data_IF_603371040689
#
_entry.id   IF_603371040689
#
_cell.length_a   1.000
_cell.length_b   1.000
_cell.length_c   1.000
_cell.angle_alpha   90.00
_cell.angle_beta   90.00
_cell.angle_gamma   90.00
#
_symmetry.space_group_name_H-M   'P 1'
#
loop_
_entity.id
_entity.type
_entity.pdbx_description
1 polymer ?
#
# COMPACT_ATOMS: atom_id res chain seq x y z
N UNK A 1 34.49 -4.29 -39.04
CA UNK A 1 34.70 -5.59 -38.86
C UNK A 1 34.45 -5.69 -37.45
N UNK A 2 34.89 -5.64 -36.61
CA UNK A 2 34.77 -5.50 -34.61
C UNK A 2 33.34 -4.18 -34.31
N UNK A 3 33.00 -3.21 -35.33
CA UNK A 3 32.41 -2.37 -35.15
C UNK A 3 31.17 -2.69 -35.04
N UNK A 4 31.35 -3.42 -36.64
CA UNK A 4 29.39 -4.57 -37.12
C UNK A 4 29.07 -5.39 -36.11
N UNK A 5 30.23 -6.23 -35.44
CA UNK A 5 29.82 -7.33 -34.71
C UNK A 5 29.27 -6.58 -33.37
N UNK A 6 29.57 -5.69 -33.19
CA UNK A 6 29.19 -4.74 -31.86
C UNK A 6 27.67 -4.12 -31.64
N UNK A 7 27.12 -3.90 -32.98
CA UNK A 7 26.09 -3.70 -33.53
C UNK A 7 24.98 -4.63 -33.19
N UNK A 8 25.28 -5.62 -34.09
CA UNK A 8 24.82 -6.73 -34.23
C UNK A 8 24.10 -7.42 -32.71
N UNK A 9 25.11 -7.56 -32.33
CA UNK A 9 25.43 -8.01 -30.57
C UNK A 9 24.32 -7.14 -30.19
N UNK A 10 24.50 -5.89 -29.80
CA UNK A 10 23.40 -4.90 -29.57
C UNK A 10 22.13 -4.91 -29.85
N UNK A 11 21.84 -5.27 -31.41
CA UNK A 11 20.79 -5.52 -32.09
C UNK A 11 20.04 -6.77 -31.28
N UNK A 12 20.39 -7.48 -31.17
CA UNK A 12 19.86 -8.87 -31.19
C UNK A 12 19.65 -8.71 -29.36
N UNK A 13 19.99 -8.04 -28.42
CA UNK A 13 19.88 -7.48 -26.79
C UNK A 13 18.41 -6.67 -27.28
N UNK A 14 18.79 -6.17 -27.47
CA UNK A 14 17.36 -5.25 -27.85
C UNK A 14 16.45 -6.34 -28.28
N UNK A 15 16.21 -6.53 -29.09
CA UNK A 15 15.40 -7.40 -29.76
C UNK A 15 14.93 -8.66 -28.82
N UNK A 16 15.32 -9.43 -28.10
CA UNK A 16 15.77 -10.12 -27.01
C UNK A 16 15.03 -9.73 -25.83
N UNK A 17 15.49 -8.46 -25.30
CA UNK A 17 14.82 -7.68 -24.15
C UNK A 17 12.84 -7.66 -24.97
N UNK A 18 13.16 -6.87 -25.69
CA UNK A 18 11.58 -6.60 -26.48
C UNK A 18 10.97 -7.30 -26.83
N UNK A 19 10.81 -8.63 -27.07
CA UNK A 19 10.32 -9.89 -27.02
C UNK A 19 10.05 -10.63 -25.96
N UNK A 20 10.94 -10.56 -24.92
CA UNK A 20 10.87 -11.05 -23.46
C UNK A 20 9.81 -10.15 -22.51
N UNK A 21 9.93 -8.67 -22.80
CA UNK A 21 8.58 -8.10 -22.10
C UNK A 21 7.48 -8.30 -23.15
N UNK A 22 7.53 -8.12 -24.06
CA UNK A 22 6.79 -8.64 -24.42
C UNK A 22 5.29 -9.39 -24.65
N UNK A 23 5.82 -10.94 -24.60
CA UNK A 23 5.51 -12.17 -24.48
C UNK A 23 5.16 -12.07 -22.38
N UNK A 24 5.53 -11.02 -21.65
CA UNK A 24 5.00 -11.08 -20.44
C UNK A 24 4.06 -10.46 -20.75
N UNK A 25 3.98 -9.38 -21.35
CA UNK A 25 2.78 -8.46 -21.57
C UNK A 25 1.26 -8.98 -22.02
N UNK A 26 1.93 -9.63 -23.14
CA UNK A 26 0.47 -10.52 -23.18
C UNK A 26 0.01 -11.57 -22.58
N UNK A 27 0.78 -12.21 -21.87
CA UNK A 27 0.10 -12.84 -21.07
C UNK A 27 -0.07 -12.43 -19.35
N UNK A 28 0.32 -11.31 -19.49
CA UNK A 28 -0.52 -10.85 -17.69
C UNK A 28 -2.01 -10.34 -18.80
N UNK A 29 -1.94 -10.08 -19.75
CA UNK A 29 -3.28 -9.84 -20.46
C UNK A 29 -4.34 -10.77 -20.26
N UNK A 30 -3.37 -12.04 -20.53
CA UNK A 30 -4.49 -13.38 -20.89
C UNK A 30 -4.49 -13.82 -19.29
N UNK A 31 -3.80 -14.12 -18.02
CA UNK A 31 -4.05 -14.12 -17.06
C UNK A 31 -3.92 -13.08 -16.31
N UNK A 32 -5.10 -12.97 -15.70
CA UNK A 32 -5.36 -11.53 -14.93
C UNK A 32 -5.01 -11.92 -13.15
N UNK A 33 -4.67 -13.14 -12.72
CA UNK A 33 -4.80 -13.85 -11.31
C UNK A 33 -3.08 -13.73 -10.90
N UNK A 34 -2.49 -13.80 -12.35
CA UNK A 34 -0.50 -13.70 -11.87
C UNK A 34 0.15 -12.45 -12.19
N UNK A 35 -0.77 -11.42 -12.70
CA UNK A 35 -0.33 -10.17 -12.91
C UNK A 35 0.46 -9.69 -11.74
N UNK A 36 0.24 -9.79 -10.36
CA UNK A 36 1.62 -9.43 -9.54
C UNK A 36 2.79 -10.04 -9.57
N UNK A 37 3.05 -11.44 -10.17
CA UNK A 37 4.05 -12.00 -10.29
C UNK A 37 4.65 -11.46 -11.68
N UNK A 38 3.92 -11.06 -12.57
CA UNK A 38 4.36 -10.78 -14.01
C UNK A 38 4.78 -8.89 -13.91
N UNK A 39 4.31 -8.43 -12.84
CA UNK A 39 4.67 -7.07 -12.78
C UNK A 39 6.42 -6.78 -11.60
N UNK A 40 6.25 -7.83 -10.60
CA UNK A 40 7.10 -8.05 -10.31
C UNK A 40 8.63 -8.69 -10.90
N UNK A 41 8.10 -9.25 -11.93
CA UNK A 41 9.53 -9.78 -13.03
C UNK A 41 10.00 -8.61 -13.59
N UNK A 42 8.97 -7.98 -14.57
CA UNK A 42 8.87 -6.55 -15.05
C UNK A 42 10.07 -5.78 -14.52
N UNK A 43 10.21 -5.55 -13.03
CA UNK A 43 10.40 -4.83 -12.33
C UNK A 43 11.76 -5.13 -11.77
N UNK A 44 12.09 -6.19 -12.10
CA UNK A 44 13.60 -6.96 -11.74
C UNK A 44 13.93 -6.60 -12.50
N UNK A 45 13.70 -7.16 -13.78
CA UNK A 45 14.34 -6.85 -15.16
C UNK A 45 14.31 -5.85 -15.44
N UNK A 46 13.89 -4.36 -15.13
CA UNK A 46 13.63 -3.10 -14.98
C UNK A 46 15.33 -2.86 -14.39
N UNK A 47 15.48 -3.09 -13.09
CA UNK A 47 16.41 -2.99 -12.21
C UNK A 47 18.13 -3.48 -12.17
N UNK A 48 17.92 -4.76 -13.28
CA UNK A 48 18.86 -5.58 -13.19
C UNK A 48 19.49 -4.96 -14.38
N UNK A 49 18.70 -4.41 -15.52
CA UNK A 49 19.30 -4.11 -16.92
C UNK A 49 19.39 -3.28 -17.14
N UNK A 50 20.90 -2.90 -17.71
CA UNK A 50 21.22 -1.89 -18.21
C UNK A 50 20.23 -0.88 -18.89
N UNK A 51 20.08 0.75 -19.34
CA UNK A 51 19.51 1.10 -20.42
C UNK A 51 20.75 0.99 -21.51
N UNK A 52 19.68 0.54 -22.66
CA UNK A 52 20.54 -0.34 -23.73
C UNK A 52 20.46 0.99 -24.74
N UNK A 53 21.02 1.84 -25.60
CA UNK A 53 21.15 2.65 -26.26
C UNK A 53 20.52 2.98 -27.64
N UNK A 54 19.49 3.67 -27.74
CA UNK A 54 18.82 3.83 -28.89
C UNK A 54 19.84 3.72 -30.49
N UNK A 55 18.69 2.56 -31.20
CA UNK A 55 19.64 2.60 -33.01
C UNK A 55 18.95 4.08 -33.67
N UNK A 56 17.92 4.81 -33.56
CA UNK A 56 17.62 5.81 -33.61
C UNK A 56 18.42 6.94 -33.67
N UNK A 57 18.84 8.03 -34.20
CA UNK A 57 19.54 9.16 -34.17
C UNK A 57 18.53 10.15 -32.80
N UNK A 58 19.14 10.47 -32.11
CA UNK A 58 18.87 11.28 -30.56
C UNK A 58 17.53 10.41 -29.97
N UNK A 59 17.81 8.80 -30.60
CA UNK A 59 16.78 8.03 -29.97
C UNK A 59 16.87 8.16 -28.29
N UNK A 60 15.88 8.33 -27.08
CA UNK A 60 16.52 7.71 -25.69
C UNK A 60 16.63 6.47 -25.46
N UNK A 61 17.48 5.98 -24.41
CA UNK A 61 17.52 4.54 -23.83
C UNK A 61 16.51 4.03 -24.16
N UNK A 62 16.60 2.99 -24.61
CA UNK A 62 15.67 1.27 -24.65
C UNK A 62 15.72 0.81 -23.14
N UNK A 63 14.71 0.94 -22.49
CA UNK A 63 14.65 0.58 -20.96
C UNK A 63 13.10 -0.21 -21.14
N UNK A 64 13.03 -1.57 -19.84
CA UNK A 64 11.96 -1.73 -19.71
C UNK A 64 10.68 -0.85 -19.67
N UNK A 65 11.03 -0.13 -18.88
CA UNK A 65 9.85 1.48 -18.50
C UNK A 65 9.37 2.02 -20.27
N UNK A 66 10.58 2.37 -20.94
CA UNK A 66 10.36 2.56 -22.62
C UNK A 66 9.32 1.16 -23.29
N UNK A 67 9.66 0.43 -23.05
CA UNK A 67 8.87 -0.61 -24.23
C UNK A 67 7.57 -0.48 -23.53
N UNK A 68 6.99 -1.01 -22.27
CA UNK A 68 5.94 -0.94 -21.83
C UNK A 68 4.83 0.77 -21.91
N UNK A 69 5.72 1.61 -21.90
CA UNK A 69 5.10 3.18 -22.26
C UNK A 69 4.96 2.77 -23.79
N UNK A 70 5.67 2.35 -24.66
CA UNK A 70 5.39 2.16 -26.14
C UNK A 70 4.56 1.48 -26.47
N UNK A 71 4.04 0.37 -25.71
CA UNK A 71 3.21 -0.97 -26.23
C UNK A 71 1.92 -0.42 -25.63
N UNK A 72 1.45 0.67 -24.68
CA UNK A 72 0.46 0.85 -24.09
C UNK A 72 -0.01 1.76 -25.02
N UNK A 73 1.10 2.72 -25.61
CA UNK A 73 0.57 4.19 -26.65
C UNK A 73 0.28 3.26 -27.85
N UNK A 74 0.56 2.29 -28.34
CA UNK A 74 0.19 0.93 -29.25
C UNK A 74 -1.04 0.94 -29.41
N UNK A 75 -1.27 0.30 -28.24
CA UNK A 75 -3.08 -0.31 -27.88
C UNK A 75 -3.34 0.97 -28.06
N UNK A 76 -3.50 2.42 -27.60
CA UNK A 76 -4.51 3.60 -26.87
C UNK A 76 -4.61 4.28 -29.01
N UNK A 77 -3.35 3.43 -29.66
CA UNK A 77 -3.54 4.16 -31.13
C UNK A 77 -4.34 3.23 -31.98
N UNK A 78 -4.03 1.68 -31.75
CA UNK A 78 -4.88 0.76 -32.53
C UNK A 78 -6.17 1.24 -33.10
N UNK A 79 -6.83 1.59 -34.04
CA UNK A 79 -8.09 1.72 -33.97
C UNK A 79 -8.90 0.44 -34.01
N UNK A 80 -8.55 -0.98 -33.94
CA UNK A 80 -8.80 -2.58 -33.16
C UNK A 80 -8.81 -2.05 -31.88
N UNK A 81 -9.81 -2.67 -31.19
CA UNK A 81 -10.78 -2.70 -30.10
C UNK A 81 -9.82 -3.90 -29.30
N UNK A 82 -8.36 -3.43 -29.05
CA UNK A 82 -7.74 -3.98 -27.85
C UNK A 82 -7.88 -2.96 -26.70
N UNK A 83 -9.02 -3.21 -26.49
CA UNK A 83 -9.38 -2.31 -25.04
C UNK A 83 -9.12 -3.22 -23.44
N UNK A 84 -8.78 -5.24 -24.34
CA UNK A 84 -8.93 -6.11 -23.44
C UNK A 84 -7.82 -5.53 -22.55
N UNK A 85 -6.19 -5.26 -22.94
CA UNK A 85 -4.93 -4.97 -22.16
C UNK A 85 -5.45 -3.25 -21.62
N UNK A 86 -5.98 -2.65 -21.71
CA UNK A 86 -6.54 -1.77 -20.93
C UNK A 86 -7.80 -1.73 -20.12
N UNK A 87 -8.16 -2.77 -20.06
CA UNK A 87 -9.21 -3.26 -19.58
C UNK A 87 -8.88 -4.44 -18.28
N UNK A 88 -7.17 -4.39 -18.04
CA UNK A 88 -6.84 -5.11 -17.20
C UNK A 88 -6.14 -4.36 -15.93
N UNK A 89 -6.98 -3.97 -15.43
CA UNK A 89 -6.99 -2.84 -14.29
C UNK A 89 -5.78 -3.81 -13.22
N UNK A 90 -5.60 -4.66 -12.99
CA UNK A 90 -4.44 -5.08 -11.49
C UNK A 90 -3.36 -4.86 -12.14
N UNK A 91 -3.55 -5.32 -13.75
CA UNK A 91 -1.59 -5.17 -14.28
C UNK A 91 -1.16 -3.28 -14.12
N UNK A 92 -2.38 -2.68 -14.55
CA UNK A 92 -2.03 -1.10 -15.31
C UNK A 92 -1.73 -0.61 -13.76
N UNK A 93 -2.34 -1.32 -12.86
CA UNK A 93 -2.31 -0.26 -11.25
C UNK A 93 -1.05 -0.83 -10.57
N UNK A 94 -0.84 -2.28 -11.15
CA UNK A 94 0.66 -2.97 -10.17
C UNK A 94 1.73 -1.97 -10.70
N UNK A 95 1.69 -2.17 -12.35
CA UNK A 95 2.66 -1.51 -12.99
C UNK A 95 3.04 -0.15 -12.91
N UNK A 96 1.81 0.64 -12.31
CA UNK A 96 1.62 2.22 -12.01
C UNK A 96 2.55 2.32 -10.60
N UNK A 97 2.34 1.05 -9.55
CA UNK A 97 2.60 1.37 -8.39
C UNK A 97 4.27 1.15 -7.98
N UNK A 98 4.60 -0.10 -9.22
CA UNK A 98 6.50 0.18 -9.23
C UNK A 98 7.17 0.83 -10.40
N UNK A 99 6.20 2.22 -10.67
CA UNK A 99 6.87 3.40 -11.41
C UNK A 99 7.14 2.86 -12.57
N UNK A 100 6.65 1.37 -13.06
CA UNK A 100 6.91 1.19 -14.29
C UNK A 100 6.16 1.80 -15.60
N UNK A 101 5.37 2.27 -15.29
CA UNK A 101 4.35 3.17 -16.10
C UNK A 101 4.25 4.83 -15.84
N UNK A 102 4.43 4.83 -16.63
CA UNK A 102 4.18 6.98 -16.02
C UNK A 102 2.39 7.17 -15.88
N UNK A 103 2.75 8.23 -15.10
CA UNK A 103 1.17 8.78 -14.99
C UNK A 103 0.80 9.88 -16.37
N UNK A 104 1.45 9.76 -17.07
CA UNK A 104 0.76 10.52 -17.61
C UNK A 104 0.00 9.34 -18.87
N UNK A 105 0.56 7.97 -18.92
CA UNK A 105 -0.14 6.87 -19.29
C UNK A 105 -1.28 6.54 -19.16
N UNK A 106 -1.25 6.49 -17.54
CA UNK A 106 -2.61 6.02 -16.79
C UNK A 106 -3.65 7.40 -17.34
N UNK A 107 -3.56 8.71 -17.29
CA UNK A 107 -3.93 9.72 -18.02
C UNK A 107 -5.04 9.06 -19.07
N UNK A 108 -3.85 8.87 -19.83
CA UNK A 108 -4.11 8.78 -21.68
C UNK A 108 -5.23 7.70 -21.79
N UNK A 109 -4.76 6.69 -20.74
CA UNK A 109 -6.02 5.31 -21.35
C UNK A 109 -7.04 5.15 -20.06
N UNK A 110 -7.43 6.51 -19.41
CA UNK A 110 -8.40 7.38 -18.49
C UNK A 110 -9.19 7.88 -19.53
N UNK A 111 -8.61 9.03 -20.46
CA UNK A 111 -9.05 9.46 -21.38
C UNK A 111 -10.04 9.15 -22.85
N UNK A 112 -8.69 7.99 -22.97
CA UNK A 112 -9.22 7.27 -24.17
C UNK A 112 -10.42 6.36 -23.62
N UNK A 113 -10.42 5.48 -22.62
CA UNK A 113 -11.70 4.92 -22.15
C UNK A 113 -13.01 5.34 -21.79
N UNK A 114 -12.54 6.84 -21.29
CA UNK A 114 -13.69 7.52 -20.42
C UNK A 114 -14.47 8.39 -21.90
N UNK A 115 -13.80 8.31 -22.62
CA UNK A 115 -14.04 8.69 -24.50
C UNK A 115 -14.97 8.44 -25.44
N UNK A 116 -15.57 7.06 -24.62
CA UNK A 116 -16.00 5.88 -25.35
C UNK A 116 -17.56 5.97 -25.23
N UNK A 117 -18.85 6.64 -26.52
CA UNK A 117 -19.62 7.29 -26.18
C UNK A 117 -20.63 5.53 -25.69
N UNK A 118 -20.25 4.46 -25.78
CA UNK A 118 -20.89 3.27 -25.38
C UNK A 118 -19.80 2.70 -24.93
N UNK A 119 -19.22 2.78 -23.87
CA UNK A 119 -18.42 1.86 -23.09
C UNK A 119 -19.14 0.68 -22.53
N UNK A 120 -18.68 -0.15 -22.35
CA UNK A 120 -19.32 -1.48 -21.75
C UNK A 120 -18.85 -1.39 -20.49
N UNK A 121 -20.49 -2.25 -19.60
CA UNK A 121 -20.23 -2.14 -18.55
C UNK A 121 -18.70 -2.66 -17.46
N UNK A 122 -18.56 -4.06 -17.76
CA UNK A 122 -16.93 -4.04 -17.36
C UNK A 122 -16.12 -3.41 -17.56
N UNK A 123 -15.81 -2.50 -18.91
CA UNK A 123 -14.83 -1.51 -18.56
C UNK A 123 -14.64 -0.41 -17.78
N UNK A 124 -16.42 0.32 -17.34
CA UNK A 124 -16.61 1.12 -16.31
C UNK A 124 -16.22 0.46 -14.80
N UNK A 125 -16.70 -0.57 -14.84
CA UNK A 125 -15.98 -1.47 -13.47
C UNK A 125 -14.67 -1.09 -13.67
N UNK A 126 -13.98 -1.82 -14.34
CA UNK A 126 -12.47 -1.31 -14.54
C UNK A 126 -12.31 -0.18 -13.70
N UNK A 127 -12.49 0.87 -15.32
CA UNK A 127 -12.25 2.13 -14.63
C UNK A 127 -12.43 2.66 -13.25
N UNK A 128 -13.56 2.11 -12.30
CA UNK A 128 -13.30 2.29 -11.09
C UNK A 128 -12.77 1.61 -10.14
N UNK A 129 -12.59 0.47 -10.63
CA UNK A 129 -11.34 -0.33 -9.32
C UNK A 129 -10.28 0.00 -9.75
N UNK A 130 -9.22 0.87 -11.19
CA UNK A 130 -8.43 1.68 -11.05
C UNK A 130 -8.38 2.88 -10.11
N UNK A 131 -9.22 3.85 -10.35
CA UNK A 131 -9.45 4.72 -9.45
C UNK A 131 -9.78 4.63 -7.65
N UNK A 132 -10.40 3.67 -7.63
CA UNK A 132 -10.44 3.03 -6.12
C UNK A 132 -8.60 2.85 -5.78
N UNK A 133 -7.93 1.68 -6.46
CA UNK A 133 -6.74 1.83 -6.16
C UNK A 133 -5.46 2.58 -6.08
N UNK A 134 -5.71 3.79 -7.24
CA UNK A 134 -4.49 4.79 -7.72
C UNK A 134 -5.26 5.99 -7.78
N UNK A 135 -6.63 6.27 -7.55
CA UNK A 135 -6.70 7.78 -7.70
C UNK A 135 -6.31 8.84 -6.76
N UNK A 136 -6.33 8.57 -5.40
CA UNK A 136 -5.29 9.25 -4.16
C UNK A 136 -4.17 9.89 -4.84
N UNK A 137 -3.42 9.16 -6.03
CA UNK A 137 -1.91 9.20 -5.99
C UNK A 137 -2.41 10.16 -7.66
N UNK A 138 -3.20 10.14 -8.39
CA UNK A 138 -3.70 10.63 -9.24
C UNK A 138 -4.33 12.25 -9.06
N UNK A 139 -4.98 12.41 -7.79
CA UNK A 139 -5.03 13.43 -7.32
C UNK A 139 -4.00 14.39 -6.62
N UNK A 140 -3.19 13.91 -6.28
CA UNK A 140 -1.82 14.41 -6.21
C UNK A 140 -0.94 14.63 -6.86
N UNK A 141 -1.16 14.88 -8.35
CA UNK A 141 -0.71 15.00 -9.52
C UNK A 141 -0.31 16.91 -9.17
N UNK A 142 0.72 16.72 -10.34
CA UNK A 142 0.81 18.32 -10.93
C UNK A 142 0.02 19.18 -11.19
N UNK A 143 -0.44 20.39 -11.03
CA UNK A 143 -1.47 21.38 -11.27
C UNK A 143 -1.86 20.94 -12.76
N UNK A 144 -1.43 20.30 -13.67
CA UNK A 144 -1.71 20.25 -14.91
C UNK A 144 -2.23 19.06 -14.90
N UNK A 145 -1.93 17.92 -14.52
CA UNK A 145 -2.63 16.77 -14.14
C UNK A 145 -3.77 16.18 -13.57
N UNK A 146 -3.89 17.19 -12.49
CA UNK A 146 -4.75 17.49 -11.47
C UNK A 146 -5.83 18.19 -12.36
N UNK A 147 -5.44 19.07 -13.36
CA UNK A 147 -6.57 19.44 -14.24
C UNK A 147 -7.37 18.56 -15.10
N UNK A 148 -6.57 17.31 -15.58
CA UNK A 148 -7.21 16.08 -16.53
C UNK A 148 -7.85 15.45 -15.33
N UNK A 149 -7.51 15.61 -14.26
CA UNK A 149 -7.89 14.13 -13.42
C UNK A 149 -9.67 15.12 -13.06
N UNK A 150 -9.75 16.46 -12.85
CA UNK A 150 -10.51 16.94 -12.95
C UNK A 150 -12.01 16.79 -14.18
N UNK A 151 -11.22 16.86 -15.67
CA UNK A 151 -12.05 16.12 -16.43
C UNK A 151 -12.37 15.07 -16.56
N UNK A 152 -11.39 13.68 -16.17
CA UNK A 152 -11.65 12.66 -16.06
C UNK A 152 -13.04 12.05 -15.08
N UNK A 153 -12.95 12.68 -13.89
CA UNK A 153 -14.24 12.75 -12.79
C UNK A 153 -15.83 13.57 -12.94
N UNK A 154 -15.65 14.50 -14.37
CA UNK A 154 -16.61 15.29 -14.73
C UNK A 154 -17.47 14.05 -15.70
N UNK A 155 -16.75 13.87 -16.47
CA UNK A 155 -17.11 12.57 -17.34
C UNK A 155 -17.65 11.52 -16.57
N UNK A 156 -17.11 11.02 -15.69
CA UNK A 156 -17.39 10.07 -14.95
C UNK A 156 -18.85 10.70 -14.18
N UNK A 157 -18.76 11.52 -13.94
CA UNK A 157 -20.27 11.83 -13.41
C UNK A 157 -21.56 11.32 -14.55
N UNK A 158 -21.37 11.47 -15.69
CA UNK A 158 -22.40 11.14 -16.28
C UNK A 158 -22.73 9.92 -16.54
N UNK A 159 -21.52 8.78 -16.53
CA UNK A 159 -21.88 7.34 -16.40
C UNK A 159 -22.74 7.14 -15.03
N UNK A 160 -22.80 8.16 -14.11
CA UNK A 160 -23.46 7.60 -12.50
C UNK A 160 -25.00 8.10 -12.85
N UNK A 161 -25.51 8.58 -13.74
CA UNK A 161 -26.81 8.90 -14.66
C UNK A 161 -27.40 8.08 -15.66
N UNK A 162 -26.38 7.40 -16.33
CA UNK A 162 -26.53 6.59 -17.79
C UNK A 162 -27.06 5.56 -17.47
N UNK A 163 -28.79 5.61 -17.50
CA UNK A 163 -29.77 4.26 -17.43
C UNK A 163 -29.58 2.83 -18.03
N UNK A 164 -28.35 3.25 -18.92
CA UNK A 164 -28.25 1.58 -19.84
C UNK A 164 -27.38 0.96 -18.97
N UNK A 165 -25.99 1.49 -18.27
CA UNK A 165 -26.14 1.03 -17.00
C UNK A 165 -26.41 0.45 -16.08
N UNK A 166 -25.99 -1.08 -15.88
CA UNK A 166 -26.51 -2.17 -14.83
C UNK A 166 -26.61 -1.05 -13.70
N UNK A 167 -27.45 -0.83 -12.32
CA UNK A 167 -27.40 -0.18 -11.71
C UNK A 167 -26.10 -0.14 -10.70
N UNK A 168 -26.26 -2.14 -10.28
CA UNK A 168 -24.47 -2.00 -9.97
C UNK A 168 -23.11 -1.30 -10.16
N UNK A 169 -23.26 -0.97 -11.29
CA UNK A 169 -22.21 -0.68 -12.08
C UNK A 169 -22.37 1.19 -11.75
N UNK A 170 -23.69 1.49 -11.89
CA UNK A 170 -23.64 3.37 -11.14
C UNK A 170 -23.62 3.89 -10.27
N UNK A 171 -23.68 2.66 -8.87
CA UNK A 171 -23.53 2.68 -7.60
C UNK A 171 -21.93 2.80 -7.44
N UNK A 172 -21.14 1.75 -8.47
CA UNK A 172 -19.38 2.16 -8.23
C UNK A 172 -19.27 3.20 -8.48
N UNK A 173 -19.88 3.81 -9.59
CA UNK A 173 -19.27 5.17 -10.17
C UNK A 173 -19.44 6.29 -8.81
N UNK A 174 -20.56 5.97 -8.63
CA UNK A 174 -21.14 7.43 -7.20
C UNK A 174 -20.34 6.64 -6.19
N UNK A 175 -19.75 5.51 -5.59
CA UNK A 175 -19.20 5.21 -4.74
C UNK A 175 -17.54 5.95 -4.80
N UNK A 176 -16.89 5.53 -6.14
CA UNK A 176 -15.91 6.55 -6.43
C UNK A 176 -15.92 7.72 -6.80
N UNK A 177 -17.25 8.54 -6.88
CA UNK A 177 -16.97 10.10 -6.53
C UNK A 177 -17.79 10.45 -5.32
N UNK A 178 -17.78 9.94 -4.58
CA UNK A 178 -17.94 10.01 -3.44
C UNK A 178 -16.72 10.01 -2.48
N UNK A 179 -15.90 8.93 -2.68
CA UNK A 179 -14.61 8.71 -1.94
C UNK A 179 -13.46 9.69 -2.66
N UNK A 180 -13.88 10.24 -3.43
CA UNK A 180 -12.82 11.70 -4.25
C UNK A 180 -13.27 12.44 -3.51
N UNK A 181 -14.81 13.14 -3.00
CA UNK A 181 -15.36 14.41 -2.36
C UNK A 181 -14.34 14.00 -0.76
N UNK A 182 -14.80 12.92 -0.48
CA UNK A 182 -14.03 12.67 0.73
C UNK A 182 -12.41 13.10 0.86
N UNK A 183 -11.67 12.95 -0.08
CA UNK A 183 -10.39 13.70 0.08
C UNK A 183 -9.84 11.66 -0.19
N UNK A 184 -10.32 10.95 -0.67
CA UNK A 184 -9.71 9.53 -1.08
C UNK A 184 -9.85 8.68 0.30
N UNK A 185 -11.01 9.42 1.58
CA UNK A 185 -10.93 9.07 2.57
C UNK A 185 -12.04 7.52 2.54
N UNK A 186 -11.90 6.60 3.28
CA UNK A 186 -12.44 5.28 3.04
C UNK A 186 -13.69 4.92 4.03
N UNK A 187 -12.97 5.54 5.33
CA UNK A 187 -13.79 5.54 6.33
C UNK A 187 -13.97 6.84 6.87
N UNK A 188 -14.84 7.15 7.14
CA UNK A 188 -15.79 8.25 7.82
C UNK A 188 -16.64 7.21 8.73
N UNK A 189 -16.78 7.91 10.25
CA UNK A 189 -17.15 7.49 11.18
C UNK A 189 -18.19 8.28 11.90
N UNK A 190 -19.65 9.04 10.73
CA UNK A 190 -20.63 9.79 11.50
C UNK A 190 -21.54 9.28 12.61
N UNK A 191 -21.80 8.05 12.11
CA UNK A 191 -23.06 7.82 12.72
C UNK A 191 -23.70 6.19 12.91
N UNK A 192 -22.49 5.36 12.73
CA UNK A 192 -22.58 3.74 13.31
C UNK A 192 -21.76 3.34 14.15
N UNK A 193 -22.23 2.58 15.28
CA UNK A 193 -21.46 2.06 16.01
C UNK A 193 -20.39 1.51 15.36
N UNK A 194 -18.90 1.63 15.57
CA UNK A 194 -18.24 0.52 15.10
C UNK A 194 -18.15 -0.81 15.60
N UNK A 195 -18.23 -1.74 14.76
CA UNK A 195 -18.61 -3.34 14.90
C UNK A 195 -16.68 -3.60 14.66
N UNK A 196 -16.84 -4.94 15.60
CA UNK A 196 -15.05 -5.28 15.32
C UNK A 196 -15.47 -5.56 13.91
N UNK A 197 -15.91 -6.45 12.84
CA UNK A 197 -15.61 -6.67 11.55
C UNK A 197 -15.00 -5.49 11.00
N UNK A 198 -15.70 -4.16 11.34
CA UNK A 198 -15.59 -2.96 10.46
C UNK A 198 -14.10 -2.59 10.73
N UNK A 199 -14.16 -2.66 11.70
CA UNK A 199 -12.54 -2.05 12.60
C UNK A 199 -11.45 -2.87 11.93
N UNK A 200 -11.47 -4.53 12.15
CA UNK A 200 -10.23 -5.21 11.20
C UNK A 200 -10.37 -4.71 9.73
N UNK A 201 -11.58 -4.48 8.87
CA UNK A 201 -11.48 -4.27 7.68
C UNK A 201 -10.40 -2.92 7.82
N UNK A 202 -10.99 -1.95 8.29
CA UNK A 202 -10.32 -0.42 8.08
C UNK A 202 -8.75 -0.56 8.38
N UNK A 203 -8.78 -1.48 9.73
CA UNK A 203 -6.80 -1.65 10.04
C UNK A 203 -6.33 -2.20 9.24
N UNK A 204 -6.66 -3.37 8.42
CA UNK A 204 -6.21 -3.81 7.46
C UNK A 204 -5.66 -3.09 6.43
N UNK A 205 -6.52 -2.42 5.88
CA UNK A 205 -6.66 -1.35 4.62
C UNK A 205 -5.26 -0.14 5.46
N UNK A 206 -5.31 0.53 6.55
CA UNK A 206 -4.33 1.24 6.91
C UNK A 206 -2.77 0.56 6.55
N UNK A 207 -2.67 -0.67 7.30
CA UNK A 207 -1.74 -1.52 7.18
C UNK A 207 -0.80 -1.70 5.75
N UNK A 208 -2.26 -2.27 4.78
CA UNK A 208 -1.83 -2.45 3.56
C UNK A 208 -1.24 -1.02 2.85
N UNK A 209 -2.29 -0.08 2.99
CA UNK A 209 -1.62 1.10 2.65
C UNK A 209 -0.35 1.64 3.49
N UNK A 210 0.11 1.58 4.27
CA UNK A 210 1.45 1.92 5.10
C UNK A 210 2.24 0.74 4.65
N UNK A 211 2.10 -0.32 4.47
CA UNK A 211 3.50 -1.45 4.16
C UNK A 211 3.86 -1.25 2.20
N UNK A 212 2.84 -0.29 1.48
CA UNK A 212 3.29 -0.42 0.15
C UNK A 212 4.12 1.15 -0.38
N UNK A 213 4.29 1.50 0.84
CA UNK A 213 5.38 2.58 0.47
C UNK A 213 4.79 3.92 0.16
N UNK A 214 4.07 3.56 -0.97
CA UNK A 214 3.53 5.04 -1.81
C UNK A 214 2.88 5.71 -0.83
N UNK A 215 2.03 5.16 0.13
CA UNK A 215 1.15 5.96 0.67
C UNK A 215 1.31 6.16 2.29
N UNK A 216 2.59 5.99 3.10
CA UNK A 216 2.68 6.04 4.04
C UNK A 216 2.24 7.46 4.99
N UNK A 217 2.58 8.37 4.48
CA UNK A 217 2.60 9.67 4.77
C UNK A 217 0.74 10.08 4.69
N UNK A 218 -0.18 9.56 4.34
CA UNK A 218 -1.18 9.25 3.88
C UNK A 218 -2.43 8.96 5.44
N UNK A 219 -1.61 7.51 5.55
CA UNK A 219 -2.58 6.94 6.47
C UNK A 219 -2.69 7.79 7.36
N UNK A 220 -1.64 8.45 8.28
CA UNK A 220 -1.78 9.40 9.42
C UNK A 220 -2.60 10.32 9.55
N UNK A 221 -2.56 10.92 7.99
CA UNK A 221 -4.01 12.00 7.74
C UNK A 221 -5.37 10.95 8.18
N UNK A 222 -4.97 9.99 7.09
CA UNK A 222 -6.63 9.07 7.76
C UNK A 222 -6.98 8.98 8.45
N UNK A 223 -6.17 8.01 9.50
CA UNK A 223 -5.78 7.99 10.54
C UNK A 223 -6.71 9.24 11.78
N UNK A 224 -6.20 10.50 11.35
CA UNK A 224 -6.43 11.47 11.90
C UNK A 224 -7.63 12.31 11.51
N UNK A 225 -8.39 11.98 10.03
CA UNK A 225 -9.81 12.54 9.82
C UNK A 225 -10.76 11.78 10.50
N UNK A 226 -10.86 10.49 11.10
CA UNK A 226 -11.51 9.26 11.55
C UNK A 226 -12.64 10.25 12.37
N UNK A 227 -11.80 10.94 13.67
CA UNK A 227 -12.11 11.92 14.56
C UNK A 227 -12.80 10.96 15.50
N UNK A 228 -12.64 9.93 15.89
CA UNK A 228 -13.13 9.12 16.70
C UNK A 228 -11.99 8.24 17.92
N UNK A 229 -11.71 9.13 18.60
CA UNK A 229 -10.63 8.88 19.43
C UNK A 229 -10.34 7.68 20.02
N UNK A 230 -11.85 7.12 20.63
CA UNK A 230 -12.07 6.43 21.88
C UNK A 230 -11.61 4.92 21.25
N UNK A 231 -11.86 4.67 19.42
CA UNK A 231 -11.33 3.58 19.07
C UNK A 231 -9.45 3.61 18.83
N UNK A 232 -8.86 4.51 19.20
CA UNK A 232 -7.63 4.05 18.97
C UNK A 232 -6.97 2.91 19.65
N UNK A 233 -7.05 2.59 20.90
CA UNK A 233 -6.50 1.54 21.47
C UNK A 233 -7.06 -0.05 20.53
N UNK A 234 -8.33 0.20 20.66
CA UNK A 234 -8.64 -1.13 19.23
C UNK A 234 -8.07 -0.84 18.25
N UNK A 235 -8.08 0.11 17.63
CA UNK A 235 -6.82 0.16 16.36
C UNK A 235 -5.51 -0.48 16.18
N UNK A 236 -4.73 -0.40 17.54
CA UNK A 236 -3.57 -0.27 17.93
C UNK A 236 -3.45 -2.24 18.10
N UNK A 237 -4.64 -2.46 19.10
CA UNK A 237 -4.59 -3.95 19.36
C UNK A 237 -4.66 -5.04 17.91
N UNK A 238 -5.95 -4.29 17.12
CA UNK A 238 -6.12 -4.96 16.06
C UNK A 238 -4.75 -4.46 14.93
N UNK A 239 -3.98 -3.72 14.84
CA UNK A 239 -2.42 -3.55 14.26
C UNK A 239 -1.44 -4.45 14.06
N UNK A 240 -1.63 -5.08 15.35
CA UNK A 240 -0.54 -6.16 16.09
C UNK A 240 -1.18 -7.04 15.56
N UNK A 241 -2.67 -7.60 15.97
CA UNK A 241 -3.12 -8.74 15.62
C UNK A 241 -2.85 -9.36 13.84
N UNK A 242 -3.66 -8.36 13.65
CA UNK A 242 -3.44 -8.54 12.04
C UNK A 242 -2.32 -8.94 10.72
N UNK A 243 -1.40 -7.67 11.93
CA UNK A 243 0.49 -7.87 11.31
C UNK A 243 1.12 -8.88 12.19
N UNK A 244 1.02 -9.98 13.26
CA UNK A 244 1.09 -11.04 13.56
C UNK A 244 0.37 -12.35 12.77
N UNK A 245 -0.74 -12.51 12.34
CA UNK A 245 -1.79 -13.26 11.88
C UNK A 245 -1.06 -13.40 10.25
N UNK A 246 -0.39 -12.49 9.85
CA UNK A 246 0.32 -12.79 8.09
C UNK A 246 1.70 -13.44 8.34
N UNK A 247 1.77 -14.18 7.04
CA UNK A 247 3.15 -15.24 7.01
C UNK A 247 3.90 -14.76 5.88
N UNK A 248 5.00 -14.05 6.33
CA UNK A 248 5.55 -13.78 7.55
C UNK A 248 5.03 -12.86 8.42
N UNK A 249 5.32 -12.72 9.91
CA UNK A 249 4.60 -12.02 10.71
C UNK A 249 5.58 -10.64 9.92
N UNK A 250 4.74 -9.30 10.24
CA UNK A 250 4.92 -8.34 9.86
C UNK A 250 5.69 -7.33 11.17
N UNK A 251 6.52 -7.51 11.94
CA UNK A 251 6.63 -7.61 13.01
C UNK A 251 7.17 -5.81 13.34
N UNK A 252 8.70 -5.54 12.49
CA UNK A 252 8.93 -4.66 12.04
C UNK A 252 8.06 -3.66 11.32
N UNK A 253 7.41 -3.65 10.54
CA UNK A 253 6.17 -2.76 9.98
C UNK A 253 5.26 -2.21 10.78
N UNK A 254 4.55 -3.36 11.79
CA UNK A 254 3.63 -2.73 12.56
C UNK A 254 4.45 -1.80 13.96
N UNK A 255 5.76 -2.09 14.28
CA UNK A 255 6.37 -1.32 14.65
C UNK A 255 6.45 -0.40 14.52
N UNK A 256 6.76 -0.04 13.41
CA UNK A 256 7.00 1.08 12.67
C UNK A 256 5.67 1.71 12.46
N UNK A 257 4.76 1.41 11.88
CA UNK A 257 3.12 1.96 11.36
C UNK A 257 2.69 2.60 12.90
N UNK A 258 3.07 2.00 14.16
CA UNK A 258 2.58 2.42 15.60
C UNK A 258 3.64 3.34 16.10
N UNK A 259 4.72 3.34 15.93
CA UNK A 259 5.54 4.58 15.78
C UNK A 259 5.35 6.15 15.29
N UNK A 260 4.94 5.42 13.77
CA UNK A 260 4.68 6.30 12.85
C UNK A 260 3.45 7.79 13.36
N UNK A 261 2.27 6.93 13.67
CA UNK A 261 1.05 7.32 14.39
C UNK A 261 1.27 7.82 15.20
N UNK A 262 1.90 7.53 16.77
CA UNK A 262 2.73 8.15 17.83
C UNK A 262 3.35 9.25 17.59
N UNK A 263 4.32 9.25 16.71
CA UNK A 263 5.47 10.66 16.02
C UNK A 263 4.52 11.74 15.99
N UNK A 264 3.43 11.26 14.94
CA UNK A 264 2.63 12.42 14.43
C UNK A 264 1.48 12.68 15.64
N UNK A 265 1.31 12.61 16.67
CA UNK A 265 0.63 12.62 17.24
C UNK A 265 -1.10 12.42 17.22
N UNK A 266 -1.14 11.46 16.78
CA UNK A 266 -2.42 10.57 16.18
C UNK A 266 -2.67 10.14 17.30
N UNK A 267 -1.85 9.12 18.05
CA UNK A 267 -1.75 8.10 19.09
C UNK A 267 -1.24 8.74 20.58
N UNK A 268 -2.19 8.42 21.34
CA UNK A 268 -0.93 9.52 22.77
C UNK A 268 -0.53 7.98 23.06
N UNK A 269 0.52 7.95 24.07
CA UNK A 269 1.40 6.95 24.71
C UNK A 269 0.23 6.25 25.24
N UNK A 270 -0.85 6.74 26.41
CA UNK A 270 -2.09 6.15 26.79
C UNK A 270 -2.82 4.69 25.82
N UNK A 271 -2.94 5.63 24.55
CA UNK A 271 -3.51 4.78 23.52
C UNK A 271 -2.68 3.79 22.75
N UNK A 272 -1.27 3.54 22.84
CA UNK A 272 -0.34 2.37 22.53
C UNK A 272 -0.54 1.64 23.99
N UNK A 273 -0.29 2.10 25.21
CA UNK A 273 -0.32 1.27 26.24
C UNK A 273 -1.85 0.49 26.42
N UNK A 274 -3.25 0.95 25.91
CA UNK A 274 -4.55 0.00 26.29
C UNK A 274 -4.22 -0.24 25.30
N UNK A 275 -3.80 -0.09 24.11
CA UNK A 275 -3.90 -1.24 22.98
C UNK A 275 -2.63 -2.35 23.38
N UNK A 276 -1.83 -2.37 23.32
CA UNK A 276 -1.09 -3.41 23.93
C UNK A 276 -1.64 -3.99 24.81
N UNK A 277 -2.22 -3.68 26.14
CA UNK A 277 -3.13 -4.54 27.21
C UNK A 277 -4.30 -5.01 26.53
N UNK A 278 -4.98 -4.47 25.57
CA UNK A 278 -6.19 -5.51 25.14
C UNK A 278 -5.08 -6.70 23.86
N UNK A 279 -3.94 -6.60 23.80
CA UNK A 279 -3.29 -7.60 22.77
C UNK A 279 -3.21 -8.79 23.67
N UNK A 280 -2.36 -8.02 25.04
CA UNK A 280 -2.13 -9.13 25.91
C UNK A 280 -2.74 -9.91 26.87
N UNK A 281 -4.40 -9.67 26.85
CA UNK A 281 -5.42 -10.19 27.16
C UNK A 281 -5.92 -11.33 26.55
N UNK A 282 -5.63 -11.49 24.91
CA UNK A 282 -5.79 -12.43 23.94
C UNK A 282 -4.48 -13.19 23.40
N UNK A 283 -3.43 -12.96 23.71
CA UNK A 283 -2.18 -13.59 23.51
C UNK A 283 -2.14 -14.94 23.59
N UNK A 284 -2.80 -15.80 24.52
CA UNK A 284 -2.90 -17.00 24.73
C UNK A 284 -4.16 -17.71 23.68
N UNK A 285 -5.18 -16.96 23.36
CA UNK A 285 -5.91 -17.76 22.33
C UNK A 285 -5.42 -17.54 20.80
N UNK A 286 -4.88 -16.22 20.58
CA UNK A 286 -4.33 -16.17 19.44
C UNK A 286 -3.20 -16.89 19.00
N UNK A 287 -2.00 -17.40 20.44
CA UNK A 287 -1.12 -18.58 20.06
C UNK A 287 -1.57 -19.80 19.58
N UNK A 288 -2.77 -20.25 20.08
CA UNK A 288 -3.26 -21.59 19.38
C UNK A 288 -3.46 -20.94 18.04
N UNK A 289 -3.87 -20.57 17.54
CA UNK A 289 -3.77 -20.24 15.53
C UNK A 289 -2.12 -19.73 14.98
N UNK A 290 -1.45 -18.78 15.98
CA UNK A 290 -0.34 -18.50 15.59
C UNK A 290 0.79 -18.50 16.89
N UNK A 291 1.11 -19.50 17.02
CA UNK A 291 2.31 -19.99 17.98
C UNK A 291 3.35 -18.98 18.14
N UNK A 292 4.10 -18.28 16.71
CA UNK A 292 4.87 -17.50 16.77
C UNK A 292 4.50 -15.89 17.52
N UNK A 293 3.15 -15.77 17.95
CA UNK A 293 2.66 -14.62 18.10
C UNK A 293 3.46 -14.18 19.71
N UNK A 294 3.61 -14.93 20.60
CA UNK A 294 3.64 -14.22 22.00
C UNK A 294 5.20 -13.56 21.76
N UNK A 295 5.82 -14.22 20.93
CA UNK A 295 7.34 -14.01 20.91
C UNK A 295 7.26 -13.05 19.91
N UNK A 296 7.27 -12.81 18.81
CA UNK A 296 6.95 -11.89 17.73
C UNK A 296 5.73 -10.34 19.05
N UNK A 297 5.17 -10.56 19.89
CA UNK A 297 4.80 -9.61 20.75
C UNK A 297 5.70 -8.91 21.39
N UNK A 298 6.49 -9.82 22.00
CA UNK A 298 7.87 -8.92 22.81
C UNK A 298 8.84 -8.59 21.95
N UNK A 299 8.78 -8.59 20.80
CA UNK A 299 9.85 -8.24 19.80
C UNK A 299 8.95 -6.54 19.38
N UNK A 300 8.22 -6.48 19.26
CA UNK A 300 7.08 -5.41 18.72
C UNK A 300 7.43 -4.18 19.91
N UNK A 301 7.02 -4.24 21.46
CA UNK A 301 6.88 -4.02 22.98
C UNK A 301 8.38 -3.69 22.73
N UNK A 302 9.29 -4.46 22.70
CA UNK A 302 10.68 -4.47 22.79
C UNK A 302 11.28 -2.65 21.58
N UNK A 303 10.65 -3.32 20.52
CA UNK A 303 11.29 -1.71 19.29
C UNK A 303 10.27 -0.27 19.86
N UNK A 304 8.91 -0.75 20.35
CA UNK A 304 8.43 0.37 20.92
C UNK A 304 8.33 1.21 22.32
N UNK A 305 9.49 0.55 23.05
CA UNK A 305 9.97 1.22 24.12
C UNK A 305 11.39 1.79 23.50
N UNK A 306 12.38 1.19 23.01
CA UNK A 306 13.19 1.96 21.91
C UNK A 306 12.91 3.01 21.13
N UNK A 307 11.73 3.22 20.87
CA UNK A 307 11.63 4.05 20.06
C UNK A 307 10.99 5.19 21.15
N UNK A 308 10.58 4.97 22.08
CA UNK A 308 10.02 6.05 23.27
C UNK A 308 8.80 6.05 23.07
N UNK A 309 7.68 5.20 22.53
CA UNK A 309 6.22 5.05 22.64
C UNK A 309 5.66 4.60 23.85
N UNK A 310 6.62 3.60 24.62
CA UNK A 310 6.30 2.76 26.07
C UNK A 310 7.51 3.42 27.11
N UNK A 311 7.04 4.03 28.07
CA UNK A 311 7.99 4.03 29.18
C UNK A 311 7.79 2.85 30.15
N UNK A 312 8.03 3.30 31.25
CA UNK A 312 8.63 1.82 32.24
C UNK A 312 7.69 1.66 32.83
N UNK A 313 6.80 2.68 33.09
CA UNK A 313 5.13 2.68 34.49
C UNK A 313 4.10 1.37 32.95
N UNK A 314 4.20 1.78 31.56
CA UNK A 314 3.37 0.97 30.93
C UNK A 314 3.73 0.14 30.40
N UNK A 315 5.41 -0.27 30.30
CA UNK A 315 6.10 -1.60 29.98
C UNK A 315 5.85 -2.66 31.34
N UNK A 316 5.46 -2.29 32.66
CA UNK A 316 5.41 -2.78 33.93
C UNK A 316 3.77 -3.19 33.66
N UNK A 317 2.92 -2.26 33.52
CA UNK A 317 1.57 -2.92 33.30
C UNK A 317 1.19 -3.63 32.61
N UNK A 318 1.70 -3.67 31.22
CA UNK A 318 1.55 -4.59 29.87
C UNK A 318 1.84 -5.75 30.39
N UNK A 319 3.33 -6.28 31.49
CA UNK A 319 3.85 -7.31 31.31
C UNK A 319 3.01 -7.67 32.59
N UNK A 320 2.27 -7.24 33.67
CA UNK A 320 1.36 -7.65 34.73
C UNK A 320 0.33 -8.73 33.91
N UNK A 321 -0.37 -8.08 32.75
CA UNK A 321 -1.07 -8.71 32.27
C UNK A 321 -0.15 -9.68 31.68
N UNK A 322 0.68 -9.56 30.82
CA UNK A 322 1.10 -11.15 30.28
C UNK A 322 1.75 -11.77 30.94
N UNK A 323 2.18 -11.53 32.39
CA UNK A 323 2.40 -12.69 33.53
C UNK A 323 1.02 -13.92 33.43
N UNK A 324 -0.11 -13.62 33.36
CA UNK A 324 -1.07 -14.17 33.59
C UNK A 324 -1.34 -15.50 32.53
N UNK A 325 -0.85 -15.02 31.42
CA UNK A 325 -0.20 -15.95 30.13
C UNK A 325 0.12 -16.92 30.41
N UNK A 326 -0.01 -18.60 29.52
CA UNK A 326 0.59 -19.24 29.38
C UNK A 326 1.92 -19.19 28.58
N UNK A 327 2.32 -18.41 27.90
CA UNK A 327 3.68 -17.85 26.81
C UNK A 327 4.11 -16.74 27.26
N UNK A 328 3.98 -16.10 28.41
CA UNK A 328 4.82 -15.15 29.47
C UNK A 328 6.55 -15.19 29.19
N UNK A 329 6.78 -16.99 29.18
CA UNK A 329 8.49 -16.89 29.25
C UNK A 329 8.64 -16.67 27.97
N UNK A 330 8.09 -16.51 26.86
CA UNK A 330 8.34 -16.21 25.35
C UNK A 330 7.91 -14.99 25.10
N UNK A 331 7.41 -13.99 25.25
CA UNK A 331 7.56 -13.04 25.27
C UNK A 331 8.61 -12.05 25.82
N UNK A 332 8.57 -12.33 27.41
CA UNK A 332 10.11 -12.13 28.42
C UNK A 332 10.89 -12.27 27.46
N UNK A 333 11.34 -13.15 27.11
CA UNK A 333 12.31 -13.56 26.48
C UNK A 333 12.92 -12.96 25.34
N UNK A 334 12.31 -13.15 24.64
CA UNK A 334 12.33 -11.95 22.95
C UNK A 334 12.28 -10.80 23.32
N UNK A 335 11.60 -9.88 24.01
CA UNK A 335 11.88 -8.47 24.43
C UNK A 335 13.38 -8.41 25.10
N UNK A 336 13.92 -9.16 26.32
CA UNK A 336 15.42 -9.25 26.58
C UNK A 336 16.42 -9.09 25.75
N UNK A 337 16.10 -10.11 24.62
CA UNK A 337 16.87 -10.33 23.40
C UNK A 337 17.40 -9.00 22.47
N UNK A 338 16.03 -8.48 22.37
CA UNK A 338 15.92 -7.35 21.64
C UNK A 338 16.35 -6.11 22.53
N UNK A 339 16.20 -5.84 23.60
CA UNK A 339 16.77 -4.89 24.46
C UNK A 339 18.33 -5.21 24.84
N UNK A 340 18.96 -4.39 24.62
CA UNK A 340 20.18 -4.43 24.41
C UNK A 340 20.68 -3.95 25.67
N UNK A 341 21.56 -4.46 26.88
CA UNK A 341 22.13 -3.59 28.45
C UNK A 341 22.22 -2.39 28.00
N UNK A 342 23.09 -1.56 26.97
CA UNK A 342 23.42 -0.58 26.77
C UNK A 342 21.69 0.02 27.10
N UNK A 343 20.99 0.21 26.21
CA UNK A 343 19.36 -0.06 25.72
C UNK A 343 18.64 0.52 26.87
N UNK A 344 18.93 -0.05 27.45
CA UNK A 344 18.01 -0.15 28.94
C UNK A 344 19.03 0.84 29.97
N UNK A 345 20.04 0.89 29.64
CA UNK A 345 21.16 1.90 30.92
C UNK A 345 20.34 3.59 30.63
N UNK A 346 20.69 3.73 29.00
CA UNK A 346 20.70 5.07 28.32
C UNK A 346 19.08 4.79 28.21
N UNK A 347 18.15 4.02 28.69
CA UNK A 347 16.21 4.31 29.03
C UNK A 347 16.12 4.81 30.70
N UNK A 348 16.68 3.92 31.42
CA UNK A 348 16.68 3.83 33.22
C UNK A 348 17.51 5.93 33.23
N UNK A 349 18.16 5.95 32.31
CA UNK A 349 19.40 6.89 32.48
C UNK A 349 18.02 8.87 32.64
N UNK A 350 17.90 8.25 31.61
CA UNK A 350 16.51 9.63 30.94
C UNK A 350 15.79 9.63 32.48
N UNK A 351 15.26 8.78 33.14
CA UNK A 351 14.40 9.17 34.05
C UNK A 351 15.06 9.72 35.26
N UNK A 352 16.14 9.31 35.32
CA UNK A 352 16.95 10.55 36.76
C UNK A 352 17.35 11.49 36.19
N UNK A 353 17.76 12.18 34.36
CA UNK A 353 17.77 13.29 34.65
C UNK A 353 16.34 14.46 34.82
N UNK A 354 15.50 14.02 35.30
CA UNK A 354 13.97 14.29 35.02
C UNK A 354 13.73 14.49 37.36
N UNK A 355 14.57 13.76 38.28
CA UNK A 355 13.90 13.82 39.43
C UNK A 355 15.24 14.43 39.95
N UNK A 356 16.73 15.14 39.59
CA UNK A 356 17.45 16.23 40.19
C UNK A 356 17.49 17.50 39.44
N UNK A 357 16.61 18.15 40.35
CA UNK A 357 16.89 19.63 40.37
C UNK A 357 15.85 20.87 39.83
N UNK A 358 15.77 22.02 41.14
CA UNK A 358 16.45 22.02 42.68
C UNK A 358 15.22 21.25 43.49
#
# INVERSE_FOLDING_TARGET
MKSVMTVEARLEKVKMMKEFVTVIFDKAVEDTASCPIYCKLLFRLNNKLPPLPSLELFGKDITVKRILTNMFQDCLKSADKKLIPLGNIPFIVELFKQKLVPEWIVHQILDHLLGISWLPSNYVEALCQLLNSIGKLLDKSPKSLKIINDMHFRKLKEFSTNTQLPSKVRFMVCDVLNLRAKKWIRYLVPDLKMNDSLLQDMVFSFLEEYFSDIYSIDVVESVKHLQSPAYHPDIVKEAIFLGLSRIPSCVEGVSDFLKCLFTNCVFSARDIVEGCLLFASLVDDIAIDFPESPDNFGEIIAKLVLAGCLDFVALRDIFREVVLCNFSDLVYGRFLNVISFSSLYDFLSIDLECVEGP
#
